data_IF_480616295029
#
_entry.id   IF_480616295029
#
_cell.length_a   1.000
_cell.length_b   1.000
_cell.length_c   1.000
_cell.angle_alpha   90.00
_cell.angle_beta   90.00
_cell.angle_gamma   90.00
#
_symmetry.space_group_name_H-M   'P 1'
#
loop_
_entity.id
_entity.type
_entity.pdbx_description
1 polymer ?
#
# COMPACT_ATOMS: atom_id res chain seq x y z
N UNK A 1 16.69 -8.21 0.14
CA UNK A 1 15.38 -7.77 0.09
C UNK A 1 14.95 -6.55 0.18
N UNK A 2 13.74 -6.25 -0.17
CA UNK A 2 13.17 -4.90 0.06
C UNK A 2 11.46 -4.60 0.35
N UNK A 3 10.57 -3.88 1.46
CA UNK A 3 9.66 -4.24 1.70
C UNK A 3 8.73 -2.57 1.06
N UNK A 4 7.56 -2.57 0.92
CA UNK A 4 6.53 -1.79 0.88
C UNK A 4 5.39 -2.00 1.60
N UNK A 5 5.22 -0.99 2.83
CA UNK A 5 4.43 -1.49 3.43
C UNK A 5 3.05 -0.39 3.63
N UNK A 6 1.84 -0.49 2.94
CA UNK A 6 0.81 0.69 3.12
C UNK A 6 -0.63 0.26 3.50
N UNK A 7 -0.98 1.69 4.86
CA UNK A 7 -1.87 0.92 6.05
C UNK A 7 -3.15 0.99 4.77
N UNK A 8 -3.80 0.09 5.54
CA UNK A 8 -5.40 0.68 4.86
C UNK A 8 -6.33 1.39 6.24
N UNK A 9 -6.38 2.37 5.66
CA UNK A 9 -7.55 2.93 6.76
C UNK A 9 -8.59 3.49 5.99
N UNK A 10 -9.73 3.42 6.70
CA UNK A 10 -11.21 3.64 6.39
C UNK A 10 -11.94 4.32 7.57
N UNK A 11 -12.89 5.84 7.11
CA UNK A 11 -13.24 5.87 8.09
C UNK A 11 -12.66 6.34 9.96
N UNK A 12 -11.08 6.40 9.35
CA UNK A 12 -10.42 7.22 10.82
C UNK A 12 -10.13 5.82 11.17
N UNK A 13 -10.15 4.57 11.00
CA UNK A 13 -10.00 2.95 11.50
C UNK A 13 -8.84 2.53 10.87
N UNK A 14 -7.79 2.25 10.83
CA UNK A 14 -7.04 1.28 10.31
C UNK A 14 -8.01 -0.61 9.79
N UNK A 15 -7.84 -0.65 8.80
CA UNK A 15 -8.99 -2.16 8.58
C UNK A 15 -7.90 -3.25 8.39
N UNK A 16 -6.66 -2.79 7.80
CA UNK A 16 -5.58 -3.62 7.34
C UNK A 16 -4.17 -2.98 6.72
N UNK A 17 -3.00 -3.91 6.11
CA UNK A 17 -2.28 -3.80 5.44
C UNK A 17 -2.12 -4.47 3.96
N UNK A 18 -1.22 -3.27 2.89
CA UNK A 18 -1.28 -3.86 1.43
C UNK A 18 0.71 -4.00 1.92
N UNK A 19 1.00 -5.55 2.40
CA UNK A 19 2.07 -5.69 2.48
C UNK A 19 2.60 -6.32 0.81
N UNK A 20 4.19 -5.48 0.63
CA UNK A 20 4.92 -5.96 -1.07
C UNK A 20 6.02 -5.90 -0.36
N UNK A 21 6.70 -7.69 -0.96
CA UNK A 21 7.76 -7.75 -1.17
C UNK A 21 8.55 -7.93 -1.68
N UNK A 22 9.72 -7.67 -2.02
CA UNK A 22 10.86 -7.98 -2.92
C UNK A 22 11.69 -8.78 -2.85
N UNK A 23 12.89 -9.83 -3.75
CA UNK A 23 13.83 -10.15 -3.44
C UNK A 23 15.00 -9.11 -3.70
N UNK A 24 14.46 -8.18 -4.70
CA UNK A 24 15.64 -7.10 -4.97
C UNK A 24 15.72 -6.21 -3.73
N UNK A 25 17.04 -5.70 -3.66
CA UNK A 25 17.52 -4.51 -2.62
C UNK A 25 17.01 -2.95 -3.52
N UNK A 26 16.00 -2.41 -2.68
CA UNK A 26 16.02 -0.97 -3.33
C UNK A 26 15.30 -1.27 -4.59
N UNK A 27 13.97 -2.15 -4.61
CA UNK A 27 13.52 -2.10 -5.49
C UNK A 27 11.85 -0.90 -5.68
N UNK A 28 11.78 -0.50 -4.26
CA UNK A 28 10.79 0.75 -3.93
C UNK A 28 11.22 1.88 -4.10
N UNK A 29 10.93 2.99 -4.61
CA UNK A 29 11.51 4.49 -4.70
C UNK A 29 10.42 4.75 -4.33
N UNK A 30 10.30 6.34 -4.64
CA UNK A 30 9.04 6.96 -4.10
C UNK A 30 7.67 7.25 -4.95
N UNK A 31 8.28 6.88 -6.05
CA UNK A 31 7.25 6.91 -7.39
C UNK A 31 6.41 5.56 -7.40
N UNK A 32 7.17 4.25 -7.00
CA UNK A 32 6.54 3.12 -6.68
C UNK A 32 5.34 3.25 -5.18
N UNK A 33 5.61 4.23 -4.21
CA UNK A 33 5.22 4.03 -3.06
C UNK A 33 4.16 4.96 -3.38
N UNK A 34 4.13 6.43 -4.07
CA UNK A 34 3.11 7.05 -4.39
C UNK A 34 2.09 6.35 -5.09
N UNK A 35 2.28 5.71 -6.25
CA UNK A 35 1.49 4.70 -6.97
C UNK A 35 0.90 3.41 -6.16
N UNK A 36 0.84 3.24 -5.19
CA UNK A 36 0.29 1.94 -4.29
C UNK A 36 -0.41 2.54 -3.31
N UNK A 37 0.19 3.40 -2.88
CA UNK A 37 -0.65 4.24 -1.80
C UNK A 37 -2.17 5.20 -2.79
N UNK A 38 -1.73 5.43 -4.22
CA UNK A 38 -2.89 5.92 -4.92
C UNK A 38 -4.14 4.48 -5.43
N UNK A 39 -3.22 3.48 -5.45
CA UNK A 39 -4.12 2.11 -5.83
C UNK A 39 -4.72 1.64 -4.45
N UNK A 40 -3.81 2.06 -3.19
CA UNK A 40 -5.04 1.39 -2.21
C UNK A 40 -6.03 2.32 -1.62
N UNK A 41 -5.56 3.46 -2.03
CA UNK A 41 -7.31 4.88 -2.13
C UNK A 41 -8.31 4.31 -2.99
N UNK A 42 -8.02 3.97 -3.99
CA UNK A 42 -8.90 3.63 -5.01
C UNK A 42 -9.74 2.55 -4.61
N UNK A 43 -8.98 1.38 -4.16
CA UNK A 43 -9.11 -0.25 -3.22
C UNK A 43 -10.18 0.20 -2.17
N UNK A 44 -9.87 1.03 -1.47
CA UNK A 44 -10.81 0.97 -0.21
C UNK A 44 -12.27 1.98 -0.40
N UNK A 45 -12.61 2.99 -1.45
CA UNK A 45 -13.20 3.58 -2.32
C UNK A 45 -13.77 2.61 -3.19
N UNK A 46 -13.73 1.49 -3.79
CA UNK A 46 -14.04 0.65 -4.36
C UNK A 46 -14.90 -0.76 -3.87
N UNK A 47 -14.51 -0.76 -2.72
CA UNK A 47 -15.01 -1.99 -1.91
C UNK A 47 -15.77 -1.70 -0.16
N UNK A 48 -16.16 -2.51 -0.25
CA UNK A 48 -16.98 -3.08 1.48
C UNK A 48 -16.29 -2.83 2.15
N UNK A 49 -14.94 -2.83 2.20
CA UNK A 49 -13.81 -4.08 3.28
C UNK A 49 -14.68 -2.35 4.56
#
# INVERSE_FOLDING_TARGET
>A
NSELVVPLIKEGRLIGVLDLDSPSVGRFNEEDQAGIERLAAIFLASTDC
#
